data_IF_723022092637
#
_entry.id   IF_723022092637
#
_cell.length_a   1.000
_cell.length_b   1.000
_cell.length_c   1.000
_cell.angle_alpha   90.00
_cell.angle_beta   90.00
_cell.angle_gamma   90.00
#
_symmetry.space_group_name_H-M   'P 1'
#
loop_
_entity.id
_entity.type
_entity.pdbx_description
1 polymer ?
#
# COMPACT_ATOMS: atom_id res chain seq x y z
N UNK A 1 2.07 -43.45 31.36
CA UNK A 1 1.04 -42.66 31.54
C UNK A 1 -0.27 -43.16 30.49
N UNK A 2 -0.77 -42.38 30.37
CA UNK A 2 -2.59 -43.19 29.53
C UNK A 2 -2.04 -43.77 28.16
N UNK A 3 -1.35 -43.15 27.22
CA UNK A 3 -1.04 -44.02 26.04
C UNK A 3 -0.43 -45.53 25.71
N UNK A 4 0.30 -45.81 27.19
CA UNK A 4 0.85 -46.79 27.70
C UNK A 4 -0.17 -48.07 28.10
N UNK A 5 -1.30 -47.63 28.41
CA UNK A 5 -2.67 -48.33 28.96
C UNK A 5 -3.58 -48.19 27.82
N UNK A 6 -3.58 -47.49 26.72
CA UNK A 6 -4.53 -47.27 25.12
C UNK A 6 -4.16 -48.46 24.94
N UNK A 7 -2.10 -48.54 24.26
CA UNK A 7 -1.74 -49.26 23.63
C UNK A 7 -2.59 -50.69 24.27
N UNK A 8 -1.85 -50.99 25.41
CA UNK A 8 -2.41 -52.44 25.93
C UNK A 8 -3.52 -53.05 25.29
N UNK A 9 -4.74 -51.83 24.89
CA UNK A 9 -5.93 -52.07 24.80
C UNK A 9 -5.69 -52.22 23.25
N UNK A 10 -5.46 -51.79 22.83
CA UNK A 10 -4.89 -52.55 20.93
C UNK A 10 -4.19 -53.84 20.85
N UNK A 11 -3.48 -54.42 21.93
CA UNK A 11 -2.42 -55.09 21.65
C UNK A 11 -3.27 -56.75 21.70
N UNK A 12 -4.66 -56.51 21.99
CA UNK A 12 -5.82 -57.29 22.31
C UNK A 12 -6.31 -57.27 20.82
N UNK A 13 -6.20 -56.63 19.96
CA UNK A 13 -6.74 -57.87 18.92
C UNK A 13 -6.37 -58.43 18.06
N UNK A 14 -7.83 -59.45 17.90
CA UNK A 14 -8.46 -58.62 17.28
C UNK A 14 -10.45 -59.43 18.31
N UNK A 15 -9.60 -59.58 19.71
CA UNK A 15 -10.52 -59.89 20.86
C UNK A 15 -11.48 -59.06 21.43
N UNK A 16 -11.13 -57.48 20.73
CA UNK A 16 -11.59 -56.37 21.78
C UNK A 16 -12.70 -55.93 20.64
N UNK A 17 -14.25 -55.18 21.29
CA UNK A 17 -15.47 -55.11 20.64
C UNK A 17 -14.93 -53.72 19.54
N UNK A 18 -15.21 -53.62 17.77
CA UNK A 18 -15.15 -52.41 16.90
C UNK A 18 -15.28 -51.25 17.67
N UNK A 19 -16.25 -51.08 18.62
CA UNK A 19 -16.40 -49.72 19.51
C UNK A 19 -15.30 -49.34 20.28
N UNK A 20 -14.65 -50.15 20.62
CA UNK A 20 -13.39 -50.01 21.68
C UNK A 20 -12.40 -49.87 21.07
N UNK A 21 -11.96 -50.73 20.19
CA UNK A 21 -11.08 -50.44 18.92
C UNK A 21 -10.94 -49.10 18.40
N UNK A 22 -12.13 -48.73 17.89
CA UNK A 22 -12.14 -46.84 17.53
C UNK A 22 -11.83 -46.03 18.10
N UNK A 23 -12.52 -45.90 19.21
CA UNK A 23 -12.45 -45.00 20.55
C UNK A 23 -11.30 -44.98 20.78
N UNK A 24 -10.32 -46.57 20.88
CA UNK A 24 -9.14 -46.15 21.32
C UNK A 24 -8.02 -45.84 20.85
N UNK A 25 -8.30 -46.06 19.56
CA UNK A 25 -7.55 -45.92 18.45
C UNK A 25 -7.45 -44.27 18.03
N UNK A 26 -8.63 -43.35 18.35
CA UNK A 26 -8.76 -42.22 17.90
C UNK A 26 -7.64 -41.41 19.42
N UNK A 27 -8.44 -42.08 20.31
CA UNK A 27 -7.83 -41.04 21.32
C UNK A 27 -5.98 -41.68 21.57
N UNK A 28 -5.62 -42.46 21.23
CA UNK A 28 -4.37 -42.71 21.10
C UNK A 28 -3.50 -41.79 19.73
N UNK A 29 -4.41 -41.57 18.69
CA UNK A 29 -3.93 -40.35 17.77
C UNK A 29 -3.85 -39.07 18.12
N UNK A 30 -4.80 -38.45 18.75
CA UNK A 30 -5.03 -37.34 19.77
C UNK A 30 -3.48 -37.25 21.01
N UNK A 31 -3.68 -38.29 21.71
CA UNK A 31 -2.67 -37.93 22.66
C UNK A 31 -0.80 -38.04 21.47
N UNK A 32 -0.84 -38.70 21.18
CA UNK A 32 0.44 -38.73 19.60
C UNK A 32 0.87 -36.99 18.90
N UNK A 33 -0.65 -36.33 18.96
CA UNK A 33 -0.81 -35.15 18.30
C UNK A 33 -0.51 -34.45 19.62
N UNK A 34 -0.69 -33.99 21.03
CA UNK A 34 -0.57 -33.59 21.99
C UNK A 34 0.64 -34.14 22.73
N UNK A 35 1.61 -34.68 22.05
CA UNK A 35 3.04 -34.62 22.40
C UNK A 35 4.00 -34.04 21.53
N UNK A 36 3.21 -33.51 20.07
CA UNK A 36 3.93 -33.56 18.86
C UNK A 36 4.68 -34.67 18.03
N UNK A 37 4.29 -35.85 18.93
CA UNK A 37 4.15 -36.63 17.73
C UNK A 37 3.46 -37.13 16.89
N UNK A 38 4.21 -36.29 15.29
CA UNK A 38 3.47 -35.90 14.59
C UNK A 38 2.82 -37.38 13.52
N UNK A 39 4.06 -38.08 13.19
CA UNK A 39 4.14 -39.72 12.46
C UNK A 39 3.32 -40.38 13.27
N UNK A 40 3.70 -40.88 14.34
CA UNK A 40 2.81 -41.70 15.12
C UNK A 40 0.97 -41.43 15.27
N UNK A 41 0.75 -40.00 15.23
CA UNK A 41 -0.47 -39.43 15.25
C UNK A 41 -1.38 -39.67 13.78
N UNK A 42 -0.35 -39.30 13.07
CA UNK A 42 -1.11 -39.63 11.57
C UNK A 42 -1.25 -41.52 11.59
N UNK A 43 -0.54 -42.56 11.75
CA UNK A 43 -0.10 -43.48 11.38
C UNK A 43 -1.11 -44.04 12.35
N UNK A 44 -1.11 -44.25 13.40
CA UNK A 44 -2.32 -44.02 14.47
C UNK A 44 -3.87 -43.88 13.79
N UNK A 45 -3.91 -42.41 13.10
CA UNK A 45 -5.27 -42.17 12.92
C UNK A 45 -5.34 -42.49 11.20
N UNK A 46 -4.81 -43.07 10.80
CA UNK A 46 -5.00 -43.57 9.23
C UNK A 46 -5.51 -44.91 10.09
N UNK A 47 -4.78 -45.80 10.90
CA UNK A 47 -5.66 -46.93 11.09
C UNK A 47 -7.05 -47.12 11.70
N UNK A 48 -7.07 -45.65 12.57
CA UNK A 48 -8.39 -45.60 12.69
C UNK A 48 -9.32 -45.03 11.60
N UNK A 49 -9.16 -44.82 10.57
CA UNK A 49 -9.69 -44.44 9.61
C UNK A 49 -10.18 -45.34 8.89
N UNK A 50 -9.04 -46.54 8.70
CA UNK A 50 -9.19 -47.93 7.71
C UNK A 50 -10.28 -48.50 9.03
N UNK A 51 -10.74 -48.45 10.16
CA UNK A 51 -12.23 -49.59 11.37
C UNK A 51 -13.11 -48.61 11.46
N UNK A 52 -13.11 -47.46 10.72
CA UNK A 52 -14.52 -46.47 11.23
C UNK A 52 -15.42 -46.33 10.11
N UNK A 53 -16.43 -46.18 9.82
CA UNK A 53 -17.41 -46.76 8.71
C UNK A 53 -17.93 -45.09 8.32
N UNK A 54 -17.52 -44.08 9.63
CA UNK A 54 -18.16 -42.39 9.03
C UNK A 54 -16.80 -41.86 9.73
N UNK A 55 -16.22 -41.30 9.01
CA UNK A 55 -14.66 -40.51 9.86
C UNK A 55 -15.04 -38.84 9.78
N UNK A 56 -15.04 -38.76 11.19
CA UNK A 56 -15.27 -37.47 11.33
C UNK A 56 -14.82 -36.06 10.99
N UNK A 57 -15.52 -34.95 10.92
CA UNK A 57 -14.62 -33.82 10.04
C UNK A 57 -13.22 -33.68 10.54
N UNK A 58 -12.94 -33.93 12.20
CA UNK A 58 -11.91 -33.34 13.10
C UNK A 58 -11.09 -34.53 12.92
N UNK A 59 -11.26 -35.45 12.51
CA UNK A 59 -9.76 -36.41 12.07
C UNK A 59 -9.00 -36.20 10.74
N UNK A 60 -9.82 -35.45 9.84
CA UNK A 60 -9.24 -34.92 8.41
C UNK A 60 -8.19 -33.76 9.23
N UNK A 61 -8.74 -32.71 10.02
CA UNK A 61 -8.14 -31.69 10.59
C UNK A 61 -6.93 -31.77 11.24
N UNK A 62 -7.21 -33.09 12.11
CA UNK A 62 -5.55 -33.31 12.73
C UNK A 62 -4.98 -33.89 12.22
N UNK A 63 -5.35 -34.73 10.38
CA UNK A 63 -4.21 -35.28 9.94
C UNK A 63 -3.05 -33.84 8.82
N UNK A 64 -4.22 -32.69 8.31
CA UNK A 64 -4.10 -31.85 7.84
C UNK A 64 -3.37 -31.05 9.01
N UNK A 65 -3.29 -31.18 10.11
CA UNK A 65 -2.42 -30.00 11.29
C UNK A 65 -1.49 -31.25 11.23
N UNK A 66 -1.20 -32.30 11.36
CA UNK A 66 0.36 -33.55 11.44
C UNK A 66 0.80 -33.52 10.22
N UNK A 67 0.72 -33.47 8.66
CA UNK A 67 1.10 -33.06 7.35
C UNK A 67 1.11 -32.18 7.44
N UNK A 68 1.28 -31.06 8.14
CA UNK A 68 1.66 -29.49 7.66
C UNK A 68 2.75 -29.40 9.05
N UNK A 69 2.97 -30.29 9.97
CA UNK A 69 4.03 -29.98 10.79
C UNK A 69 5.36 -31.15 10.45
N UNK A 70 4.40 -32.04 9.66
CA UNK A 70 6.00 -32.65 8.84
C UNK A 70 6.17 -32.19 7.74
N UNK A 71 5.57 -31.09 7.03
CA UNK A 71 5.84 -30.78 5.81
C UNK A 71 5.58 -31.04 4.61
N UNK A 72 4.47 -32.01 4.48
CA UNK A 72 3.71 -32.54 3.49
C UNK A 72 2.52 -31.42 3.45
N UNK A 73 2.65 -30.65 2.55
CA UNK A 73 2.30 -29.78 2.69
C UNK A 73 0.75 -30.07 1.58
N UNK A 74 1.38 -31.02 0.15
CA UNK A 74 -0.02 -31.70 -0.34
C UNK A 74 -1.41 -32.65 0.43
N UNK A 75 -0.59 -33.36 1.33
CA UNK A 75 -1.67 -34.09 2.29
C UNK A 75 -2.30 -33.17 3.06
N UNK A 76 -1.61 -32.04 3.30
CA UNK A 76 -2.18 -30.77 4.57
C UNK A 76 -3.31 -30.20 3.87
N UNK A 77 -3.12 -30.04 2.50
CA UNK A 77 -4.33 -29.83 1.50
C UNK A 77 -5.26 -30.01 1.16
N UNK A 78 -4.90 -31.49 1.15
CA UNK A 78 -5.97 -32.28 0.76
C UNK A 78 -7.27 -32.74 2.23
N UNK A 79 -6.28 -33.24 2.95
CA UNK A 79 -7.45 -33.11 4.39
C UNK A 79 -8.21 -32.41 5.00
N UNK A 80 -7.34 -30.86 4.87
CA UNK A 80 -8.09 -29.24 5.22
C UNK A 80 -9.30 -29.46 4.27
N UNK A 81 -8.82 -29.79 3.09
CA UNK A 81 -10.32 -29.09 1.90
C UNK A 81 -11.27 -30.09 2.23
N UNK A 82 -11.30 -31.36 2.59
CA UNK A 82 -12.37 -32.80 2.80
C UNK A 82 -13.16 -31.81 4.12
N UNK A 83 -11.83 -31.38 5.27
CA UNK A 83 -12.66 -31.15 5.93
C UNK A 83 -13.67 -29.97 6.30
N UNK A 84 -13.40 -28.81 5.47
CA UNK A 84 -14.38 -27.42 5.00
C UNK A 84 -15.58 -27.94 4.08
N UNK A 85 -15.01 -28.76 3.05
CA UNK A 85 -16.03 -29.35 2.25
C UNK A 85 -17.23 -30.03 2.65
N UNK A 86 -16.81 -31.01 3.46
CA UNK A 86 -18.18 -31.63 4.75
C UNK A 86 -18.79 -30.60 5.83
N UNK A 87 -17.97 -28.91 6.16
CA UNK A 87 -18.98 -28.23 7.21
C UNK A 87 -19.87 -27.98 6.00
N UNK A 88 -19.27 -27.21 5.01
CA UNK A 88 -20.10 -26.50 3.54
C UNK A 88 -21.44 -27.65 3.62
N UNK A 89 -21.17 -28.66 3.32
CA UNK A 89 -22.08 -29.51 2.92
C UNK A 89 -23.08 -30.31 3.98
N UNK A 90 -22.78 -29.76 4.65
CA UNK A 90 -23.57 -28.79 6.23
C UNK A 90 -24.41 -28.14 6.58
N UNK A 91 -23.84 -27.23 5.69
CA UNK A 91 -24.59 -26.00 5.95
C UNK A 91 -24.19 -24.72 7.19
N UNK A 92 -22.77 -25.39 7.47
CA UNK A 92 -21.76 -25.17 8.83
C UNK A 92 -21.07 -24.15 8.20
N UNK A 93 -20.65 -22.92 8.34
CA UNK A 93 -19.98 -22.23 8.40
C UNK A 93 -18.25 -22.81 9.10
N UNK A 94 -17.31 -23.15 7.99
CA UNK A 94 -15.43 -23.93 8.34
C UNK A 94 -14.83 -22.89 9.20
N UNK A 95 -14.61 -23.77 9.73
CA UNK A 95 -13.87 -22.66 10.90
C UNK A 95 -12.53 -22.04 10.21
N UNK A 96 -12.59 -20.36 10.72
CA UNK A 96 -11.43 -19.49 10.50
C UNK A 96 -10.07 -20.10 10.20
N UNK A 97 -9.53 -20.73 11.88
CA UNK A 97 -8.25 -21.76 11.26
C UNK A 97 -8.01 -22.34 10.30
N UNK A 98 -8.94 -23.13 9.52
CA UNK A 98 -9.04 -24.39 8.28
C UNK A 98 -8.67 -23.24 7.02
N UNK A 99 -8.75 -22.22 6.85
CA UNK A 99 -9.05 -21.73 5.82
C UNK A 99 -7.62 -20.23 6.12
N UNK A 100 -7.17 -20.05 7.19
CA UNK A 100 -5.83 -19.89 7.56
C UNK A 100 -4.77 -20.85 7.12
N UNK A 101 -5.01 -21.90 7.57
CA UNK A 101 -4.04 -23.23 6.94
C UNK A 101 -3.69 -22.67 5.82
N UNK A 102 -5.14 -23.07 5.29
CA UNK A 102 -4.47 -23.71 3.55
C UNK A 102 -4.11 -22.22 3.09
N UNK A 103 -4.46 -21.49 3.53
CA UNK A 103 -4.15 -19.89 2.67
C UNK A 103 -2.72 -20.08 3.06
N UNK A 104 -1.99 -20.47 4.02
CA UNK A 104 -0.67 -20.09 4.40
C UNK A 104 0.07 -20.97 3.67
N UNK A 105 -0.74 -22.33 3.36
CA UNK A 105 -0.07 -23.49 2.41
C UNK A 105 0.24 -22.58 0.85
N UNK A 106 -0.59 -22.38 0.47
CA UNK A 106 -0.50 -21.87 -1.20
C UNK A 106 0.23 -20.39 -1.00
N UNK A 107 0.10 -19.61 -0.01
CA UNK A 107 0.94 -18.36 0.04
C UNK A 107 2.70 -18.91 0.29
N UNK A 108 2.78 -19.94 0.80
CA UNK A 108 4.19 -20.59 0.87
C UNK A 108 4.75 -21.44 -0.33
N UNK A 109 3.65 -21.53 -1.15
CA UNK A 109 4.17 -22.08 -2.84
C UNK A 109 3.89 -21.47 -3.72
N UNK A 110 3.83 -19.32 -3.47
CA UNK A 110 3.43 -18.85 -4.41
C UNK A 110 2.32 -19.14 -5.61
N UNK A 111 1.32 -19.70 -4.64
CA UNK A 111 0.12 -19.93 -5.34
C UNK A 111 -0.80 -19.31 -5.05
N UNK A 112 -0.94 -17.81 -5.55
CA UNK A 112 -1.36 -16.62 -5.06
C UNK A 112 -2.35 -16.20 -5.30
N UNK A 113 -3.66 -17.28 -6.26
CA UNK A 113 -4.66 -17.19 -6.78
C UNK A 113 -5.46 -17.83 -5.70
N UNK A 114 -4.81 -18.85 -5.48
CA UNK A 114 -5.90 -19.81 -4.31
C UNK A 114 -5.58 -19.01 -3.25
N UNK A 115 -4.13 -18.68 -2.80
CA UNK A 115 -4.35 -18.12 -2.10
C UNK A 115 -5.15 -16.78 -1.29
N UNK A 116 -5.71 -15.71 -2.64
CA UNK A 116 -6.78 -14.92 -2.61
C UNK A 116 -7.84 -15.53 -2.71
N UNK A 117 -8.77 -16.32 -3.48
CA UNK A 117 -9.69 -16.61 -3.48
C UNK A 117 -10.38 -17.28 -2.06
N UNK A 118 -9.31 -17.74 -0.71
CA UNK A 118 -9.43 -17.76 0.48
C UNK A 118 -9.53 -16.45 0.88
N UNK A 119 -8.67 -15.93 0.76
CA UNK A 119 -8.34 -14.11 1.57
C UNK A 119 -9.90 -13.62 1.29
N UNK A 120 -10.86 -14.02 0.55
CA UNK A 120 -12.24 -13.10 -0.38
C UNK A 120 -12.83 -14.13 0.80
N UNK A 121 -13.03 -15.69 0.67
CA UNK A 121 -13.72 -16.05 2.29
C UNK A 121 -13.68 -15.50 3.22
N UNK A 122 -12.04 -15.50 3.40
CA UNK A 122 -11.97 -14.77 5.00
C UNK A 122 -12.08 -13.54 5.09
N UNK A 123 -11.82 -12.45 4.29
CA UNK A 123 -12.90 -11.55 4.27
C UNK A 123 -14.36 -11.37 4.39
N UNK A 124 -14.88 -12.17 3.85
CA UNK A 124 -16.56 -11.90 3.82
C UNK A 124 -17.04 -12.79 5.10
N UNK A 125 -16.46 -13.64 5.46
CA UNK A 125 -16.54 -14.62 7.04
C UNK A 125 -16.35 -13.76 8.33
N UNK A 126 -14.86 -13.40 8.44
CA UNK A 126 -14.13 -13.15 9.43
C UNK A 126 -13.02 -11.90 9.26
N UNK A 127 -14.39 -10.65 9.23
CA UNK A 127 -13.76 -9.88 8.27
C UNK A 127 -12.52 -9.15 9.14
N UNK A 128 -11.26 -9.32 9.32
CA UNK A 128 -10.01 -8.94 9.81
C UNK A 128 -8.98 -8.11 9.23
N UNK A 129 -8.66 -6.81 9.25
CA UNK A 129 -7.44 -5.83 8.27
C UNK A 129 -6.81 -6.81 8.00
N UNK A 130 -6.07 -7.61 8.88
CA UNK A 130 -4.88 -8.46 8.09
C UNK A 130 -5.66 -9.10 7.12
N UNK A 131 -6.21 -9.70 6.65
CA UNK A 131 -6.67 -10.40 5.31
C UNK A 131 -6.95 -9.12 4.42
N UNK A 132 -7.70 -8.01 5.01
CA UNK A 132 -7.65 -6.74 3.63
C UNK A 132 -6.38 -6.33 3.05
N UNK A 133 -5.70 -6.25 4.39
CA UNK A 133 -4.31 -5.73 3.71
C UNK A 133 -3.25 -7.08 2.84
N UNK A 134 -3.39 -8.13 3.60
CA UNK A 134 -2.70 -9.15 2.59
C UNK A 134 -3.46 -9.47 1.09
N UNK A 135 -4.68 -9.23 1.20
CA UNK A 135 -5.23 -9.22 -0.38
C UNK A 135 -4.41 -8.25 -0.99
N UNK A 136 -4.75 -6.82 -0.75
CA UNK A 136 -3.76 -5.57 -1.00
C UNK A 136 -2.66 -5.82 -1.53
N UNK A 137 -2.26 -6.92 -1.00
CA UNK A 137 -0.41 -6.72 -1.20
C UNK A 137 -0.32 -8.13 -2.70
N UNK A 138 -1.09 -8.95 -2.16
CA UNK A 138 -1.40 -9.97 -3.32
C UNK A 138 -1.57 -9.24 -4.76
N UNK A 139 -2.77 -8.67 -4.64
CA UNK A 139 -3.32 -7.96 -6.15
C UNK A 139 -2.19 -6.93 -6.62
N UNK A 140 -0.72 -6.17 -5.69
CA UNK A 140 -0.61 -5.41 -6.46
C UNK A 140 1.31 -6.36 -6.90
N UNK A 141 1.24 -8.05 -5.92
CA UNK A 141 2.52 -8.83 -6.59
C UNK A 141 1.91 -9.52 -7.99
N UNK A 142 0.63 -8.96 -8.24
CA UNK A 142 -0.60 -9.59 -9.42
C UNK A 142 -0.12 -8.49 -10.50
N UNK A 143 0.04 -7.60 -10.19
CA UNK A 143 0.20 -5.94 -10.96
C UNK A 143 -1.64 -5.24 -11.36
N UNK A 144 -2.09 -6.36 -10.31
CA UNK A 144 -4.17 -5.36 -10.69
C UNK A 144 -3.96 -4.46 -9.74
N UNK A 145 -3.71 -3.05 -10.38
CA UNK A 145 -4.05 -1.86 -9.55
C UNK A 145 -4.99 -1.48 -9.40
N UNK A 146 -6.03 -2.03 -10.07
CA UNK A 146 -7.77 -1.76 -10.09
C UNK A 146 -8.39 -2.44 -8.66
N UNK A 147 -8.01 -3.88 -8.89
CA UNK A 147 -8.51 -4.71 -7.22
C UNK A 147 -7.74 -4.36 -6.31
N UNK A 148 -6.31 -4.04 -6.26
CA UNK A 148 -5.65 -3.22 -5.30
C UNK A 148 -6.20 -2.00 -5.19
N UNK A 149 -6.45 -1.21 -5.81
CA UNK A 149 -7.49 0.18 -5.36
C UNK A 149 -8.05 -0.15 -4.56
N UNK A 150 -9.29 -1.03 -5.29
CA UNK A 150 -10.58 -1.35 -4.79
C UNK A 150 -11.02 -1.92 -2.90
N UNK A 151 -9.71 -2.69 -2.67
CA UNK A 151 -9.59 -3.92 -1.58
C UNK A 151 -9.12 -2.53 -0.69
N UNK A 152 -8.25 -1.26 -1.02
CA UNK A 152 -7.20 -0.85 -0.10
C UNK A 152 -8.28 0.05 0.34
N UNK A 153 -9.45 0.84 -0.67
CA UNK A 153 -10.31 1.82 -0.67
C UNK A 153 -11.50 1.06 0.32
N UNK A 154 -11.79 -0.24 0.68
CA UNK A 154 -12.72 -0.77 0.81
C UNK A 154 -12.36 -0.67 2.35
N UNK A 155 -11.20 -0.80 2.68
CA UNK A 155 -10.32 -1.02 3.91
C UNK A 155 -10.10 0.31 4.85
N UNK A 156 -10.22 1.49 3.76
CA UNK A 156 -10.31 3.01 4.34
C UNK A 156 -11.47 3.44 5.10
N UNK A 157 -12.57 3.07 3.73
CA UNK A 157 -13.75 3.30 4.36
C UNK A 157 -14.31 2.46 5.49
N UNK A 158 -13.63 1.38 5.89
CA UNK A 158 -13.56 0.56 7.46
C UNK A 158 -13.09 1.06 8.63
N UNK A 159 -12.29 2.62 8.06
CA UNK A 159 -11.01 2.94 9.47
C UNK A 159 -10.25 1.93 9.34
N UNK A 160 -9.77 0.75 8.81
CA UNK A 160 -8.92 -0.37 9.26
C UNK A 160 -7.30 0.33 8.57
N UNK A 161 -6.67 1.22 8.34
CA UNK A 161 -5.67 1.95 7.76
C UNK A 161 -5.44 2.44 8.95
N UNK A 162 -4.11 2.13 9.46
CA UNK A 162 -3.31 2.88 10.90
C UNK A 162 -1.84 3.35 10.49
N UNK A 163 -1.94 2.69 9.29
CA UNK A 163 -0.03 2.50 9.14
C UNK A 163 -0.17 4.02 7.91
N UNK A 164 0.93 4.98 7.96
CA UNK A 164 1.37 5.66 6.88
C UNK A 164 1.68 5.14 5.59
N UNK A 165 1.91 4.18 5.34
CA UNK A 165 2.38 3.35 4.51
C UNK A 165 1.01 2.93 3.78
N UNK A 166 0.36 2.17 4.18
CA UNK A 166 -1.07 1.99 3.55
C UNK A 166 -1.75 3.26 3.00
N UNK A 167 -2.10 4.10 3.87
CA UNK A 167 -2.77 5.59 2.84
C UNK A 167 -1.78 6.16 2.00
N UNK A 168 -0.52 6.47 2.07
CA UNK A 168 0.36 6.71 1.30
C UNK A 168 0.63 5.77 -0.16
N UNK A 169 0.20 4.38 -0.02
CA UNK A 169 -0.04 3.45 -1.33
C UNK A 169 -1.24 4.13 -1.54
N UNK A 170 -2.67 3.92 -0.93
CA UNK A 170 -4.14 4.20 -1.28
C UNK A 170 -3.81 5.35 -2.30
N UNK A 171 -3.37 6.70 -2.24
CA UNK A 171 -3.18 7.85 -2.40
C UNK A 171 -2.45 7.72 -3.75
N UNK A 172 -1.51 7.17 -3.78
CA UNK A 172 -0.89 6.61 -5.18
C UNK A 172 -1.78 5.79 -6.56
N UNK A 173 -2.20 5.03 -5.62
CA UNK A 173 -3.10 4.04 -6.58
C UNK A 173 -4.46 4.76 -7.09
N UNK A 174 -4.70 5.93 -6.23
CA UNK A 174 -5.62 6.97 -6.74
C UNK A 174 -5.36 7.86 -7.68
N UNK A 175 -4.20 8.42 -7.72
CA UNK A 175 -3.76 8.98 -8.22
C UNK A 175 -3.13 8.03 -9.82
N UNK A 176 -2.89 7.00 -9.57
CA UNK A 176 -2.63 6.09 -10.86
C UNK A 176 -4.00 6.24 -11.60
N UNK A 177 -4.95 6.06 -11.10
CA UNK A 177 -6.14 5.77 -11.51
C UNK A 177 -6.91 7.21 -12.24
N UNK A 178 -6.43 8.44 -12.09
CA UNK A 178 -6.48 9.51 -12.30
C UNK A 178 -7.48 9.81 -11.46
N UNK A 179 -7.90 9.63 -10.36
CA UNK A 179 -9.01 10.07 -9.28
C UNK A 179 -8.28 10.97 -8.29
N UNK A 180 -7.41 12.18 -8.51
CA UNK A 180 -6.42 12.49 -7.53
C UNK A 180 -7.35 13.38 -6.06
N UNK A 181 -8.77 13.46 -6.21
CA UNK A 181 -9.36 14.28 -5.40
C UNK A 181 -9.55 13.70 -4.07
N UNK A 182 -9.82 12.30 -4.16
CA UNK A 182 -9.45 11.20 -2.95
C UNK A 182 -8.85 11.03 -2.48
N UNK A 183 -7.65 10.94 -3.15
CA UNK A 183 -5.88 10.61 -3.08
C UNK A 183 -5.41 12.11 -1.85
N UNK A 184 -5.62 13.33 -2.13
CA UNK A 184 -5.60 14.62 -1.65
C UNK A 184 -6.41 14.70 -0.26
N UNK A 185 -7.54 13.87 -0.41
CA UNK A 185 -8.46 13.97 0.61
C UNK A 185 -7.74 12.33 1.59
N UNK A 186 -6.70 11.67 1.27
CA UNK A 186 -6.46 10.34 2.22
C UNK A 186 -5.39 10.99 3.14
N UNK A 187 -4.66 11.44 2.37
CA UNK A 187 -3.28 12.23 2.65
C UNK A 187 -3.64 13.17 3.73
N UNK A 188 -4.88 14.23 3.48
CA UNK A 188 -5.09 15.13 4.36
C UNK A 188 -5.27 14.68 5.63
N UNK A 189 -6.50 14.05 5.81
CA UNK A 189 -7.25 13.18 6.84
C UNK A 189 -6.02 12.51 7.86
N UNK A 190 -4.79 11.32 6.43
CA UNK A 190 -4.03 10.76 7.57
C UNK A 190 -3.11 11.80 8.09
N UNK A 191 -2.61 13.30 7.99
CA UNK A 191 -1.77 14.17 8.50
C UNK A 191 -2.23 14.71 9.71
N UNK A 192 -3.75 14.98 9.71
CA UNK A 192 -4.88 15.38 10.73
C UNK A 192 -5.14 14.29 12.28
N UNK A 193 -4.96 12.92 11.41
CA UNK A 193 -4.95 11.76 12.63
C UNK A 193 -3.96 11.00 12.79
N UNK A 194 -2.69 12.07 12.28
CA UNK A 194 -1.37 11.73 13.02
C UNK A 194 -0.53 10.42 12.94
N UNK A 195 -1.54 9.68 11.25
CA UNK A 195 -1.06 8.44 10.87
C UNK A 195 -0.02 8.36 9.69
N UNK A 196 -0.08 9.44 8.54
CA UNK A 196 0.67 9.82 7.31
C UNK A 196 2.81 10.61 8.23
N UNK A 197 3.32 9.55 8.30
CA UNK A 197 4.63 10.65 8.88
C UNK A 197 4.59 11.97 7.82
N UNK A 198 5.07 12.79 9.11
CA UNK A 198 5.29 14.13 8.27
C UNK A 198 6.73 14.81 8.29
N UNK A 199 6.45 13.83 6.59
CA UNK A 199 7.72 14.23 5.97
C UNK A 199 7.42 14.79 4.21
N UNK A 200 8.71 15.35 4.13
CA UNK A 200 8.98 15.88 2.67
C UNK A 200 8.09 15.20 1.76
N UNK A 201 8.40 14.48 1.67
CA UNK A 201 7.80 13.17 0.44
C UNK A 201 6.38 12.99 0.16
N UNK A 202 5.60 12.75 1.41
CA UNK A 202 4.07 12.91 1.83
C UNK A 202 3.64 13.98 1.63
N UNK A 203 3.94 15.13 2.11
CA UNK A 203 3.38 16.25 1.73
C UNK A 203 3.71 17.12 0.39
N UNK A 204 4.69 16.87 -0.48
CA UNK A 204 4.95 16.79 -2.07
C UNK A 204 3.76 16.18 -2.69
N UNK A 205 3.54 14.70 -2.08
CA UNK A 205 2.62 13.64 -2.94
C UNK A 205 1.04 14.44 -2.52
N UNK A 206 1.18 15.13 -1.81
CA UNK A 206 -0.53 15.54 -1.00
C UNK A 206 -0.57 16.80 -1.77
N UNK A 207 0.47 17.97 -1.89
CA UNK A 207 0.40 18.81 -2.71
C UNK A 207 0.53 18.51 -4.38
N UNK A 208 1.08 17.68 -4.91
CA UNK A 208 0.87 17.45 -6.48
C UNK A 208 -1.18 17.03 -6.17
N UNK A 209 -1.22 15.66 -5.21
CA UNK A 209 -2.64 15.40 -5.58
C UNK A 209 -3.82 16.33 -5.37
N UNK A 210 -3.51 17.56 -5.09
CA UNK A 210 -4.13 18.91 -4.58
C UNK A 210 -4.45 19.64 -6.12
N UNK A 211 -2.94 19.78 -6.43
CA UNK A 211 -2.94 20.66 -7.55
C UNK A 211 -3.11 19.41 -8.44
N UNK A 212 -3.68 18.68 -9.19
CA UNK A 212 -4.03 17.38 -10.24
C UNK A 212 -5.56 17.36 -10.11
N UNK A 213 -6.02 18.05 -9.02
CA UNK A 213 -7.43 17.78 -8.34
C UNK A 213 -8.04 19.43 -8.77
N UNK A 214 -6.67 20.26 -9.56
CA UNK A 214 -7.27 21.87 -9.61
C UNK A 214 -7.75 22.26 -8.62
N UNK A 215 -7.59 22.22 -7.01
CA UNK A 215 -7.52 22.70 -5.88
C UNK A 215 -6.18 23.70 -5.56
N UNK A 216 -5.68 23.99 -6.75
CA UNK A 216 -4.48 24.75 -5.93
C UNK A 216 -4.65 25.42 -4.65
N UNK A 217 -5.30 26.19 -4.36
CA UNK A 217 -5.01 26.77 -3.17
C UNK A 217 -4.73 26.20 -1.95
N UNK A 218 -5.51 24.92 -1.94
CA UNK A 218 -5.59 23.71 -0.96
C UNK A 218 -3.70 23.09 -1.40
N UNK A 219 -2.92 22.91 -2.31
CA UNK A 219 -2.60 22.28 -2.53
C UNK A 219 -0.74 23.01 -1.96
N UNK A 220 -0.99 24.54 -2.08
CA UNK A 220 0.01 25.37 -1.65
C UNK A 220 0.52 25.58 -0.06
N UNK A 221 -0.25 25.13 0.81
CA UNK A 221 0.47 25.12 2.21
C UNK A 221 1.13 23.43 1.90
N UNK A 222 0.66 22.50 1.64
CA UNK A 222 1.37 21.36 1.40
C UNK A 222 2.18 21.00 0.67
N UNK A 223 2.56 21.89 -0.38
CA UNK A 223 3.96 22.14 -1.43
C UNK A 223 5.16 23.21 -0.45
N UNK A 224 4.57 23.94 0.35
CA UNK A 224 5.34 25.19 1.39
C UNK A 224 6.03 23.89 2.44
N UNK A 225 5.32 23.00 3.29
CA UNK A 225 5.54 22.03 4.23
C UNK A 225 6.67 21.49 3.73
N UNK A 226 6.21 20.59 2.48
CA UNK A 226 6.94 19.86 1.53
C UNK A 226 8.64 20.36 1.18
N UNK A 227 8.60 21.70 1.15
CA UNK A 227 9.15 22.66 0.59
C UNK A 227 10.55 23.30 1.64
N UNK A 228 9.93 23.04 3.29
CA UNK A 228 10.48 23.29 4.50
C UNK A 228 11.37 22.53 4.56
N UNK A 229 10.29 21.48 4.77
CA UNK A 229 11.42 19.89 5.29
C UNK A 229 12.67 19.06 4.10
N UNK A 230 12.35 19.37 3.41
CA UNK A 230 13.35 19.43 1.86
C UNK A 230 15.22 19.88 2.47
N UNK A 231 15.83 19.37 2.46
CA UNK A 231 17.27 19.75 1.90
C UNK A 231 17.72 20.13 1.26
N UNK A 232 17.19 19.50 -0.62
CA UNK A 232 17.28 19.82 -1.84
C UNK A 232 16.32 21.21 -2.10
N UNK A 233 16.89 22.16 -2.85
CA UNK A 233 16.09 23.22 -3.58
C UNK A 233 15.16 23.28 -4.75
N UNK A 234 14.97 21.77 -4.73
CA UNK A 234 14.56 21.69 -6.40
C UNK A 234 12.61 21.98 -5.89
N UNK A 235 12.14 21.45 -4.19
CA UNK A 235 10.89 21.56 -4.17
C UNK A 235 10.31 22.97 -4.05
N UNK A 236 11.55 24.18 -3.27
CA UNK A 236 11.38 25.64 -3.28
C UNK A 236 10.93 26.21 -4.78
N UNK A 237 12.08 25.35 -6.02
CA UNK A 237 11.73 25.99 -7.41
C UNK A 237 10.08 25.11 -7.56
N UNK A 238 9.81 24.11 -7.92
CA UNK A 238 8.66 23.87 -7.99
C UNK A 238 7.25 24.82 -6.88
N UNK A 239 7.44 25.14 -5.93
CA UNK A 239 6.74 25.85 -4.97
C UNK A 239 6.53 26.93 -5.94
N UNK A 240 7.71 27.90 -6.47
CA UNK A 240 7.43 28.68 -6.82
C UNK A 240 7.42 29.05 -7.84
N UNK A 241 7.24 28.22 -9.13
CA UNK A 241 6.49 28.02 -10.72
C UNK A 241 4.80 27.60 -9.97
N UNK A 242 4.63 27.06 -8.80
CA UNK A 242 3.05 27.12 -8.34
C UNK A 242 2.70 28.39 -8.69
N UNK A 243 3.28 29.53 -7.81
CA UNK A 243 3.28 30.35 -7.12
C UNK A 243 2.72 31.25 -8.01
N UNK A 244 3.85 31.39 -9.12
CA UNK A 244 4.11 31.90 -10.31
C UNK A 244 2.58 31.97 -11.06
N UNK A 245 2.07 30.31 -11.32
CA UNK A 245 1.05 29.96 -12.05
C UNK A 245 -0.43 30.70 -11.62
N UNK A 246 -0.13 31.41 -9.99
CA UNK A 246 -1.74 32.00 -8.93
C UNK A 246 -1.22 33.11 -9.01
N UNK A 247 -0.50 33.96 -9.72
CA UNK A 247 0.06 35.54 -9.48
C UNK A 247 0.41 35.90 -8.06
N UNK A 248 0.91 35.08 -7.26
CA UNK A 248 1.62 35.15 -6.35
C UNK A 248 2.43 35.33 -6.45
N UNK A 249 3.61 36.57 -7.44
CA UNK A 249 4.42 36.49 -7.54
C UNK A 249 5.61 36.89 -6.72
N UNK A 250 5.12 37.86 -5.52
CA UNK A 250 6.27 37.88 -5.07
C UNK A 250 6.71 36.64 -3.74
N UNK A 251 5.43 35.81 -3.71
CA UNK A 251 5.96 34.16 -2.95
C UNK A 251 6.86 33.48 -3.58
N UNK A 252 6.44 33.50 -5.46
CA UNK A 252 7.18 33.22 -6.40
C UNK A 252 8.93 33.82 -6.08
N UNK A 253 8.68 34.47 -6.46
CA UNK A 253 10.51 35.45 -6.08
C UNK A 253 11.15 34.67 -4.54
N UNK A 254 9.95 34.72 -3.54
CA UNK A 254 11.08 34.35 -2.43
C UNK A 254 11.00 32.92 -2.81
N UNK A 255 10.33 32.15 -3.21
CA UNK A 255 10.54 29.99 -2.86
C UNK A 255 11.25 30.01 -4.41
N UNK A 256 11.76 30.81 -5.17
CA UNK A 256 12.79 30.62 -6.45
C UNK A 256 14.17 31.12 -5.91
N UNK A 257 14.40 32.20 -5.08
CA UNK A 257 15.22 32.71 -4.58
C UNK A 257 15.91 31.27 -3.61
N UNK A 258 14.97 31.32 -2.75
CA UNK A 258 15.60 30.08 -1.59
C UNK A 258 15.80 28.52 -2.30
N UNK A 259 14.71 28.04 -3.76
CA UNK A 259 15.37 27.12 -4.31
C UNK A 259 16.70 27.06 -4.86
N UNK A 260 17.08 27.92 -5.84
CA UNK A 260 18.66 28.14 -6.05
C UNK A 260 19.61 28.52 -5.10
N UNK A 261 19.63 29.19 -3.92
CA UNK A 261 20.31 29.53 -3.02
C UNK A 261 20.89 28.08 -2.68
N UNK A 262 19.86 27.18 -1.82
CA UNK A 262 20.04 25.84 -1.49
C UNK A 262 20.40 25.23 -2.16
N UNK A 263 20.10 25.10 -3.43
CA UNK A 263 20.95 24.36 -4.67
C UNK A 263 19.97 23.48 -4.46
N UNK A 264 20.91 22.07 -5.60
CA UNK A 264 20.25 20.82 -5.99
C UNK A 264 18.78 21.00 -6.88
N UNK A 265 18.86 22.09 -7.26
CA UNK A 265 17.41 22.26 -8.84
C UNK A 265 18.02 21.39 -10.05
N UNK A 266 17.48 20.49 -10.17
CA UNK A 266 17.77 19.85 -11.54
C UNK A 266 17.44 20.96 -13.03
N UNK A 267 16.53 21.72 -12.92
CA UNK A 267 16.49 22.83 -14.04
C UNK A 267 16.48 24.16 -13.57
N UNK A 268 18.08 24.18 -13.12
CA UNK A 268 18.05 25.65 -12.37
C UNK A 268 18.04 26.54 -13.53
N UNK A 269 18.23 26.14 -14.91
CA UNK A 269 17.67 26.75 -15.67
C UNK A 269 16.46 27.51 -16.22
N UNK A 270 15.46 26.50 -15.81
CA UNK A 270 13.92 26.89 -15.68
C UNK A 270 13.05 27.87 -14.15
N UNK A 271 14.05 27.58 -13.25
CA UNK A 271 13.81 28.14 -11.90
C UNK A 271 14.22 29.39 -12.44
N UNK A 272 15.43 30.15 -12.98
CA UNK A 272 15.50 31.60 -13.33
C UNK A 272 14.54 31.98 -14.02
N UNK A 273 14.52 31.07 -15.37
CA UNK A 273 13.28 31.55 -16.11
C UNK A 273 12.16 32.12 -15.65
N UNK A 274 11.18 31.28 -14.14
CA UNK A 274 9.99 31.29 -13.49
C UNK A 274 10.62 32.96 -12.90
N UNK A 275 11.79 32.83 -12.34
CA UNK A 275 12.31 34.26 -11.61
C UNK A 275 12.06 35.22 -12.38
N UNK A 276 12.51 35.21 -12.99
CA UNK A 276 12.46 36.13 -14.62
C UNK A 276 11.32 36.80 -14.07
N UNK A 277 10.27 35.91 -14.87
CA UNK A 277 8.60 36.12 -15.03
C UNK A 277 8.13 36.71 -13.84
N UNK A 278 8.68 36.13 -13.09
CA UNK A 278 7.89 37.06 -11.70
C UNK A 278 8.01 38.68 -11.27
N UNK A 279 9.60 38.41 -11.37
CA UNK A 279 10.05 39.67 -11.49
C UNK A 279 9.06 40.93 -12.16
N UNK A 280 8.88 40.33 -13.58
CA UNK A 280 8.51 40.97 -14.39
C UNK A 280 7.31 41.55 -14.01
N UNK A 281 6.35 40.47 -13.73
CA UNK A 281 5.43 40.46 -13.17
C UNK A 281 5.39 41.73 -12.42
N UNK A 282 5.74 41.75 -11.29
CA UNK A 282 6.23 43.17 -10.17
C UNK A 282 6.85 44.10 -10.80
N UNK A 283 7.01 43.85 -12.14
CA UNK A 283 7.53 45.84 -12.56
C UNK A 283 9.01 45.72 -12.52
N UNK A 284 9.56 44.69 -11.44
CA UNK A 284 11.18 45.11 -11.48
C UNK A 284 11.89 44.48 -12.75
N UNK A 285 11.70 45.56 -12.97
CA UNK A 285 12.69 45.08 -14.75
C UNK A 285 13.65 44.63 -14.87
N UNK A 286 14.82 45.31 -13.73
CA UNK A 286 16.16 45.28 -13.94
C UNK A 286 16.86 43.61 -12.96
N UNK A 287 15.50 43.71 -12.15
CA UNK A 287 15.71 42.12 -11.03
C UNK A 287 15.40 40.42 -12.48
N UNK A 288 14.52 41.46 -12.95
CA UNK A 288 13.79 40.08 -14.14
C UNK A 288 15.19 40.33 -15.34
N UNK A 289 15.64 41.33 -15.96
CA UNK A 289 16.91 40.93 -16.85
C UNK A 289 18.12 40.11 -16.24
N UNK A 290 18.18 40.55 -14.47
CA UNK A 290 19.40 39.57 -14.68
C UNK A 290 19.24 38.49 -14.27
N UNK A 291 17.89 37.64 -13.72
CA UNK A 291 17.62 36.46 -14.11
C UNK A 291 17.42 35.79 -15.35
N UNK A 292 16.75 36.56 -16.33
CA UNK A 292 17.20 35.99 -17.81
C UNK A 292 18.29 35.78 -18.40
N UNK A 293 19.10 36.63 -17.87
CA UNK A 293 20.50 36.60 -18.61
C UNK A 293 21.69 35.22 -17.77
N UNK A 294 21.03 35.27 -16.40
CA UNK A 294 22.02 33.91 -15.57
C UNK A 294 20.84 32.70 -16.44
N UNK A 295 19.75 32.74 -17.15
CA UNK A 295 18.72 31.43 -17.46
C UNK A 295 19.88 31.05 -18.81
N UNK A 296 20.26 32.30 -19.40
CA UNK A 296 20.47 32.40 -20.97
C UNK A 296 22.01 31.94 -21.09
N UNK A 297 22.68 31.70 -19.70
CA UNK A 297 24.10 30.53 -19.61
C UNK A 297 23.48 29.28 -20.21
N UNK A 298 22.41 28.43 -19.56
CA UNK A 298 22.11 27.19 -19.65
C UNK A 298 21.78 27.32 -21.52
N UNK A 299 21.80 26.66 -22.43
CA UNK A 299 21.87 26.60 -23.74
C UNK A 299 19.94 26.10 -24.13
N UNK A 300 19.60 25.53 -23.03
CA UNK A 300 17.87 25.34 -22.94
C UNK A 300 17.49 26.08 -23.03
N UNK A 301 18.32 27.34 -22.04
CA UNK A 301 17.13 28.49 -21.73
C UNK A 301 17.26 29.72 -22.99
N UNK A 302 18.43 29.63 -23.48
CA UNK A 302 19.03 30.72 -23.86
C UNK A 302 18.13 31.42 -25.15
N UNK A 303 17.42 30.83 -26.00
CA UNK A 303 16.63 31.38 -26.56
C UNK A 303 15.15 32.19 -26.29
N UNK A 304 14.76 31.53 -25.31
CA UNK A 304 13.28 31.91 -24.46
C UNK A 304 14.06 33.36 -23.57
N UNK A 305 14.94 33.31 -23.11
CA UNK A 305 15.78 34.04 -22.15
C UNK A 305 16.23 35.42 -22.74
N UNK A 306 16.50 35.56 -24.09
CA UNK A 306 16.51 36.44 -25.28
C UNK A 306 15.63 37.01 -25.57
N UNK A 307 14.30 36.01 -26.27
CA UNK A 307 13.04 36.95 -26.17
C UNK A 307 12.51 37.81 -25.31
N UNK A 308 12.46 37.25 -24.09
CA UNK A 308 12.08 37.67 -22.64
C UNK A 308 12.66 38.92 -22.55
N UNK A 309 14.11 39.16 -22.60
CA UNK A 309 15.21 40.47 -22.78
C UNK A 309 14.95 41.51 -23.48
N UNK A 310 14.29 41.09 -25.06
CA UNK A 310 13.58 41.70 -25.79
C UNK A 310 12.36 42.59 -25.49
N UNK A 311 11.59 41.73 -24.80
CA UNK A 311 10.12 41.93 -24.42
C UNK A 311 10.51 42.80 -23.17
N UNK A 312 11.34 42.91 -22.36
CA UNK A 312 11.20 44.02 -20.98
C UNK A 312 11.87 45.06 -21.97
N UNK A 313 12.46 45.43 -23.05
CA UNK A 313 13.06 46.63 -22.99
C UNK A 313 11.84 47.64 -24.23
N UNK A 314 11.06 47.03 -25.08
CA UNK A 314 9.89 46.95 -25.47
C UNK A 314 8.54 47.48 -24.60
N UNK A 315 8.50 46.91 -23.35
CA UNK A 315 7.76 47.36 -22.49
C UNK A 315 8.23 48.65 -21.72
N UNK A 316 9.60 48.51 -21.22
CA UNK A 316 9.91 49.79 -20.62
C UNK A 316 9.77 50.59 -21.71
N UNK A 317 10.19 50.88 -22.87
CA UNK A 317 9.92 52.03 -23.73
C UNK A 317 8.26 52.36 -23.92
N UNK A 318 7.55 51.62 -23.51
CA UNK A 318 6.18 51.91 -24.02
C UNK A 318 5.74 52.34 -22.44
N UNK A 319 5.77 52.03 -21.59
CA UNK A 319 6.05 52.57 -20.20
C UNK A 319 6.49 53.78 -20.11
N UNK A 320 7.12 54.25 -20.65
CA UNK A 320 7.85 55.85 -20.41
C UNK A 320 7.26 56.76 -21.11
N UNK A 321 6.82 56.08 -22.84
CA UNK A 321 6.60 57.07 -23.77
C UNK A 321 4.63 56.97 -23.19
N UNK A 322 3.92 56.26 -22.17
CA UNK A 322 3.19 56.77 -21.59
C UNK A 322 2.59 57.47 -20.28
N UNK A 323 3.74 57.53 -19.68
CA UNK A 323 4.12 58.26 -18.41
C UNK A 323 4.50 59.98 -18.88
N UNK A 324 4.94 60.21 -20.20
CA UNK A 324 5.34 61.04 -20.54
C UNK A 324 4.11 61.80 -21.42
N UNK A 325 3.59 61.09 -21.76
CA UNK A 325 1.74 62.17 -22.21
C UNK A 325 0.72 61.71 -21.10
N UNK A 326 1.08 61.56 -19.88
CA UNK A 326 -0.05 61.49 -18.94
C UNK A 326 0.89 62.57 -17.76
N UNK A 327 1.97 63.19 -17.73
CA UNK A 327 2.55 64.09 -17.21
C UNK A 327 2.60 65.26 -17.71
#
# INVERSE_FOLDING_TARGET
GALNYYRKVIDQRPQIPIALEVGTLFTIAQLYFLQENWQQGIDTLNQWMAVTEIPNTNAYVLLANGYFQLKDYDKSLENIQIAIDREEAAGKLPKEQWYNLARFIHFDRDNFAEALDILEILIMYYPKKQYWVQASHLYGEQKDEGRQLAILEATYEQNLLDKSQDLVLLSQLYLNAEVPYPAAKTLEKGFKDEIVEDDSKNYELAGVAWRQAQEVTKSLPMLELAAEKSEKGELYARLGSVYLDVDKNKAAVDALNKGLKRGGVKRADQARLALGMAYFNLGEFNAARKAFREAAKDKRAKSFAQQWLKYINSEEKRLNEIAKELG
#
